data_IF_203435676496
#
_entry.id   IF_203435676496
#
_cell.length_a   1.000
_cell.length_b   1.000
_cell.length_c   1.000
_cell.angle_alpha   90.00
_cell.angle_beta   90.00
_cell.angle_gamma   90.00
#
_symmetry.space_group_name_H-M   'P 1'
#
loop_
_entity.id
_entity.type
_entity.pdbx_description
1 polymer ?
#
# COMPACT_ATOMS: atom_id res chain seq x y z
N UNK A 1 -3.10 0.91 5.52
CA UNK A 1 -1.75 1.93 6.29
C UNK A 1 -0.78 2.05 5.00
N UNK A 2 -0.52 3.18 4.89
CA UNK A 2 0.58 4.22 3.65
C UNK A 2 1.70 4.59 4.18
N UNK A 3 2.53 4.85 3.61
CA UNK A 3 4.46 5.10 4.15
C UNK A 3 4.28 4.38 5.01
N UNK A 4 4.39 3.40 5.26
CA UNK A 4 4.82 1.93 6.41
C UNK A 4 6.42 2.39 6.50
N UNK A 5 7.01 2.09 7.32
CA UNK A 5 8.50 2.07 8.34
C UNK A 5 8.51 1.25 9.45
N UNK A 6 8.85 0.34 8.80
CA UNK A 6 9.03 -0.77 9.95
C UNK A 6 10.33 -0.65 11.23
N UNK A 7 11.07 0.72 10.69
CA UNK A 7 11.97 0.86 11.54
C UNK A 7 11.57 1.51 12.72
N UNK A 8 10.45 2.32 12.48
CA UNK A 8 9.83 2.88 13.75
C UNK A 8 8.33 2.05 14.41
N UNK A 9 8.83 2.01 15.58
CA UNK A 9 7.99 0.93 16.84
C UNK A 9 7.12 1.58 16.27
N UNK A 10 6.11 2.38 16.27
CA UNK A 10 4.56 2.72 16.28
C UNK A 10 4.12 2.33 15.09
N UNK A 11 4.58 2.20 13.93
CA UNK A 11 4.29 1.57 12.69
C UNK A 11 4.31 0.10 12.89
N UNK A 12 4.91 -0.37 13.49
CA UNK A 12 5.58 -2.09 13.48
C UNK A 12 4.11 -2.55 14.16
N UNK A 13 3.89 -1.66 15.37
CA UNK A 13 3.16 -2.16 16.63
C UNK A 13 1.76 -2.46 16.28
N UNK A 14 1.44 -1.20 15.74
CA UNK A 14 -0.05 -0.77 14.20
C UNK A 14 -0.38 -2.15 13.43
N UNK A 15 0.71 -2.45 13.14
CA UNK A 15 0.87 -3.88 11.91
C UNK A 15 0.79 -4.96 12.85
N UNK A 16 1.30 -5.34 13.64
CA UNK A 16 0.84 -6.05 14.56
C UNK A 16 -0.16 -6.24 15.58
N UNK A 17 -0.55 -4.86 15.62
CA UNK A 17 -1.90 -4.72 16.14
C UNK A 17 -2.58 -4.07 16.25
N UNK A 18 -3.58 -4.46 14.99
CA UNK A 18 -4.34 -2.98 13.96
C UNK A 18 -5.64 -2.52 15.20
N UNK A 19 -5.91 -1.28 15.28
CA UNK A 19 -7.06 -1.09 16.14
C UNK A 19 -8.32 -1.32 15.79
N UNK A 20 -9.16 -1.55 16.41
CA UNK A 20 -10.59 -2.13 16.26
C UNK A 20 -10.89 -1.28 14.98
N UNK A 21 -10.67 0.28 14.91
CA UNK A 21 -11.70 0.54 13.94
C UNK A 21 -11.07 0.31 12.57
N UNK A 22 -9.71 -0.11 12.53
CA UNK A 22 -10.09 -0.59 10.97
C UNK A 22 -9.75 -2.15 10.59
N UNK A 23 -10.89 -2.24 11.48
CA UNK A 23 -11.45 -3.96 11.57
C UNK A 23 -12.06 -4.33 9.90
N UNK A 24 -12.17 -3.20 9.14
CA UNK A 24 -12.46 -3.69 7.68
C UNK A 24 -11.13 -2.74 6.83
N UNK A 25 -10.31 -2.83 7.43
CA UNK A 25 -9.15 -2.39 6.86
C UNK A 25 -8.72 -3.59 5.45
N UNK A 26 -7.90 -2.85 4.28
CA UNK A 26 -7.23 -3.72 3.33
C UNK A 26 -6.19 -4.66 4.30
N UNK A 27 -5.65 -5.63 3.83
CA UNK A 27 -4.32 -6.09 4.28
C UNK A 27 -3.55 -5.28 3.89
N UNK A 28 -3.38 -5.14 2.46
CA UNK A 28 -2.45 -4.19 2.47
C UNK A 28 -1.43 -2.92 2.44
N UNK A 29 -0.27 -2.94 3.19
CA UNK A 29 0.20 -1.62 3.55
C UNK A 29 1.17 -1.62 2.25
N UNK A 30 1.23 0.05 1.97
CA UNK A 30 2.58 0.46 1.48
C UNK A 30 3.61 0.60 2.04
N UNK A 31 4.85 -0.31 1.87
CA UNK A 31 5.55 0.64 2.74
C UNK A 31 6.82 1.97 2.33
N UNK A 32 7.13 2.31 3.46
CA UNK A 32 7.84 3.76 2.59
C UNK A 32 9.01 3.44 1.85
N UNK A 33 9.06 4.13 0.87
CA UNK A 33 10.36 3.73 -0.22
C UNK A 33 10.20 5.43 -0.94
N UNK A 34 12.05 6.11 -0.91
CA UNK A 34 11.96 7.04 -1.62
C UNK A 34 11.80 7.04 -3.24
N UNK A 35 11.78 6.31 -3.88
CA UNK A 35 10.64 5.71 -5.11
C UNK A 35 9.23 6.22 -5.03
N UNK A 36 8.68 6.22 -4.06
CA UNK A 36 7.13 7.39 -3.88
C UNK A 36 7.25 8.30 -4.22
N UNK A 37 8.16 9.38 -3.45
CA UNK A 37 8.28 10.44 -4.04
C UNK A 37 8.23 11.01 -5.10
N UNK A 38 8.85 10.01 -5.80
CA UNK A 38 9.70 9.99 -6.92
C UNK A 38 8.47 10.53 -8.15
N UNK A 39 7.18 10.00 -7.97
CA UNK A 39 5.79 9.88 -8.86
C UNK A 39 5.61 11.52 -8.79
N UNK A 40 6.28 12.67 -8.10
CA UNK A 40 6.07 13.95 -8.09
C UNK A 40 6.60 14.52 -9.22
N UNK A 41 7.93 14.22 -9.15
CA UNK A 41 8.81 14.29 -10.16
C UNK A 41 8.22 13.99 -11.96
N UNK A 42 7.80 12.65 -11.63
CA UNK A 42 7.43 11.94 -13.13
C UNK A 42 6.13 12.39 -13.21
N UNK A 43 5.67 12.43 -12.48
CA UNK A 43 3.92 13.25 -12.32
C UNK A 43 3.60 12.00 -12.90
N UNK A 44 4.07 11.39 -12.41
CA UNK A 44 3.24 9.28 -13.32
C UNK A 44 3.12 8.38 -11.92
N UNK A 45 2.22 7.78 -12.06
CA UNK A 45 2.04 6.78 -11.07
C UNK A 45 3.25 5.73 -10.90
N UNK A 46 3.65 4.66 -9.86
CA UNK A 46 4.71 4.25 -9.49
C UNK A 46 4.72 3.06 -10.63
N UNK A 47 3.92 2.44 -11.35
CA UNK A 47 4.22 1.58 -12.33
C UNK A 47 4.22 1.91 -13.59
N UNK A 48 4.33 3.53 -13.36
CA UNK A 48 4.36 3.76 -15.19
C UNK A 48 6.15 3.72 -15.22
N UNK A 49 6.90 3.86 -13.91
CA UNK A 49 8.10 4.37 -14.50
C UNK A 49 9.09 3.31 -13.35
N UNK A 50 8.84 2.74 -12.39
CA UNK A 50 9.18 0.96 -11.96
C UNK A 50 8.31 0.27 -10.96
N UNK A 51 7.85 -0.32 -11.90
CA UNK A 51 7.07 -1.75 -12.67
C UNK A 51 7.22 -2.82 -11.22
N UNK A 52 8.86 -2.98 -10.87
CA UNK A 52 9.05 -4.02 -10.13
C UNK A 52 9.71 -3.91 -8.77
N UNK A 53 9.70 -2.33 -8.50
CA UNK A 53 9.96 -2.11 -6.49
C UNK A 53 8.55 -3.37 -5.84
N UNK A 54 9.66 -3.29 -4.55
CA UNK A 54 8.35 -4.01 -3.87
C UNK A 54 7.22 -2.90 -3.33
N UNK A 55 7.19 -1.62 -3.45
CA UNK A 55 6.26 -0.57 -2.92
C UNK A 55 5.45 -0.48 -4.20
N UNK A 56 5.94 -0.56 -5.57
CA UNK A 56 5.14 -0.68 -6.98
C UNK A 56 4.21 -2.05 -6.99
N UNK A 57 4.97 -3.40 -6.66
CA UNK A 57 4.20 -4.36 -5.94
C UNK A 57 3.01 -4.48 -4.99
N UNK A 58 3.31 -3.42 -3.83
CA UNK A 58 2.38 -3.30 -3.09
C UNK A 58 1.31 -2.90 -3.32
N UNK A 59 1.47 -1.39 -4.21
CA UNK A 59 0.12 -0.65 -5.00
C UNK A 59 -0.34 -1.79 -5.66
N UNK A 60 0.01 -2.51 -6.19
CA UNK A 60 -0.57 -3.72 -6.95
C UNK A 60 -1.36 -4.29 -6.45
N UNK A 61 -0.90 -4.62 -5.48
CA UNK A 61 -1.41 -6.16 -4.61
C UNK A 61 -2.75 -5.28 -3.92
N UNK A 62 -2.65 -3.79 -3.48
CA UNK A 62 -3.83 -2.77 -2.59
C UNK A 62 -4.69 -2.92 -3.84
N UNK A 63 -4.53 -2.83 -5.06
CA UNK A 63 -5.69 -2.88 -6.27
C UNK A 63 -6.52 -3.61 -6.48
N UNK A 64 -5.37 -4.80 -6.17
CA UNK A 64 -6.81 -6.35 -6.16
C UNK A 64 -7.35 -6.34 -5.05
N UNK A 65 -7.11 -6.04 -3.54
CA UNK A 65 -7.79 -6.07 -2.78
C UNK A 65 -8.98 -5.11 -2.60
N UNK A 66 -9.20 -3.82 -3.12
CA UNK A 66 -10.05 -3.35 -3.42
C UNK A 66 -10.85 -3.88 -4.26
N UNK A 67 -10.78 -4.31 -5.58
CA UNK A 67 -11.47 -4.87 -6.12
C UNK A 67 -11.94 -6.40 -6.11
N UNK A 68 -11.64 -6.73 -4.35
CA UNK A 68 -12.47 -7.76 -4.32
C UNK A 68 -13.25 -7.30 -3.17
N UNK A 69 -13.09 -6.13 -2.71
CA UNK A 69 -14.50 -5.29 -2.25
C UNK A 69 -15.18 -5.34 -2.88
N UNK A 70 -15.27 -4.71 -4.33
CA UNK A 70 -16.26 -4.42 -5.21
C UNK A 70 -17.34 -5.18 -6.36
N UNK A 71 -18.38 -5.04 -5.53
CA UNK A 71 -19.50 -6.02 -6.30
C UNK A 71 -19.25 -6.20 -7.90
N UNK A 72 -19.04 -5.13 -8.13
CA UNK A 72 -19.07 -5.45 -9.44
C UNK A 72 -17.57 -6.08 -10.06
N UNK A 73 -17.02 -6.34 -9.39
CA UNK A 73 -15.13 -7.01 -9.89
C UNK A 73 -15.49 -8.68 -9.12
N UNK A 74 -16.84 -8.88 -8.57
CA UNK A 74 -17.18 -10.26 -7.79
C UNK A 74 -17.67 -11.26 -8.85
N UNK A 75 -17.17 -11.64 -10.31
CA UNK A 75 -17.58 -12.85 -10.71
C UNK A 75 -16.67 -13.95 -10.59
#
# INVERSE_FOLDING_TARGET
FTMVDRRRSLHRIMLAHPPAILKNGLATFIPYAAVVERMGDHRAPLPAFDNSSAVSLAYKQLWQDIKATLSEFRR
#
